data_IF_921890593589
#
_entry.id   IF_921890593589
#
_cell.length_a   1.000
_cell.length_b   1.000
_cell.length_c   1.000
_cell.angle_alpha   90.00
_cell.angle_beta   90.00
_cell.angle_gamma   90.00
#
_symmetry.space_group_name_H-M   'P 1'
#
loop_
_entity.id
_entity.type
_entity.pdbx_description
1 polymer ?
#
# COMPACT_ATOMS: atom_id res chain seq x y z
N UNK A 1 1.05 -63.86 6.68
CA UNK A 1 0.14 -62.55 7.24
C UNK A 1 -0.82 -61.65 7.43
N UNK A 2 -1.69 -61.32 6.12
CA UNK A 2 -2.21 -59.95 6.10
C UNK A 2 -3.96 -60.40 5.92
N UNK A 3 -4.40 -61.46 6.23
CA UNK A 3 -5.42 -61.88 6.13
C UNK A 3 -6.38 -61.57 7.74
N UNK A 4 -5.49 -61.53 8.63
CA UNK A 4 -6.17 -61.15 10.02
C UNK A 4 -6.70 -60.30 10.99
N UNK A 5 -6.25 -59.23 10.31
CA UNK A 5 -6.56 -57.82 10.72
C UNK A 5 -7.84 -57.37 10.10
N UNK A 6 -8.31 -57.42 8.98
CA UNK A 6 -9.02 -57.02 8.53
C UNK A 6 -11.21 -57.87 9.11
N UNK A 7 -11.01 -58.77 9.59
CA UNK A 7 -11.72 -59.16 10.56
C UNK A 7 -12.02 -59.05 11.95
N UNK A 8 -10.86 -58.06 12.05
CA UNK A 8 -11.08 -57.59 13.79
C UNK A 8 -11.30 -55.77 13.28
N UNK A 9 -12.50 -55.14 13.62
CA UNK A 9 -12.90 -54.07 13.41
C UNK A 9 -12.06 -52.89 14.44
N UNK A 10 -12.07 -53.20 16.02
CA UNK A 10 -11.35 -52.57 16.06
C UNK A 10 -9.92 -52.34 16.22
N UNK A 11 -9.50 -53.80 16.08
CA UNK A 11 -7.81 -53.78 15.97
C UNK A 11 -7.50 -53.17 14.66
N UNK A 12 -8.80 -53.21 13.38
CA UNK A 12 -7.89 -52.27 12.35
C UNK A 12 -8.37 -50.71 12.11
N UNK A 13 -9.47 -50.67 13.21
CA UNK A 13 -9.28 -49.04 13.60
C UNK A 13 -8.24 -48.16 14.08
N UNK A 14 -8.29 -48.89 15.47
CA UNK A 14 -6.82 -48.72 16.36
C UNK A 14 -5.67 -48.61 15.14
N UNK A 15 -5.25 -49.45 14.26
CA UNK A 15 -4.02 -49.63 13.72
C UNK A 15 -3.97 -48.31 12.84
N UNK A 16 -5.34 -48.10 12.04
CA UNK A 16 -5.51 -47.05 10.94
C UNK A 16 -5.23 -45.91 11.77
N UNK A 17 -5.89 -45.74 13.09
CA UNK A 17 -5.76 -44.29 13.93
C UNK A 17 -4.73 -44.11 13.73
N UNK A 18 -3.57 -45.04 14.55
CA UNK A 18 -2.16 -44.32 15.13
C UNK A 18 -1.36 -43.89 13.77
N UNK A 19 -1.34 -45.04 12.58
CA UNK A 19 -0.93 -44.49 11.05
C UNK A 19 -1.01 -43.28 10.95
N UNK A 20 -2.58 -42.66 10.49
CA UNK A 20 -2.69 -41.30 10.27
C UNK A 20 -1.97 -40.24 11.66
N UNK A 21 -1.90 -40.45 12.68
CA UNK A 21 -1.95 -40.05 13.36
C UNK A 21 -0.40 -39.73 13.89
N UNK A 22 0.75 -40.69 13.19
CA UNK A 22 1.98 -40.83 13.15
C UNK A 22 2.60 -39.57 12.09
N UNK A 23 1.95 -39.54 10.89
CA UNK A 23 2.11 -39.01 9.48
C UNK A 23 1.56 -37.45 10.41
N UNK A 24 0.22 -36.86 10.96
CA UNK A 24 -0.35 -35.68 11.48
C UNK A 24 0.41 -35.10 12.96
N UNK A 25 1.29 -36.23 13.45
CA UNK A 25 2.65 -35.49 14.71
C UNK A 25 3.66 -34.81 14.07
N UNK A 26 3.68 -36.25 12.64
CA UNK A 26 5.50 -35.90 11.96
C UNK A 26 5.15 -34.55 11.38
N UNK A 27 4.07 -34.12 10.59
CA UNK A 27 3.88 -32.96 9.40
C UNK A 27 3.51 -31.91 10.31
N UNK A 28 2.41 -32.23 10.76
CA UNK A 28 1.87 -31.19 11.51
C UNK A 28 2.13 -30.55 12.59
N UNK A 29 1.85 -31.19 13.75
CA UNK A 29 2.19 -30.98 15.41
C UNK A 29 3.07 -31.29 15.42
N UNK A 30 4.42 -31.38 15.17
CA UNK A 30 5.70 -31.00 15.57
C UNK A 30 6.03 -30.05 14.96
N UNK A 31 5.89 -29.46 13.81
CA UNK A 31 6.67 -28.17 13.25
C UNK A 31 5.87 -27.32 13.68
N UNK A 32 4.61 -27.06 13.97
CA UNK A 32 3.88 -26.11 14.45
C UNK A 32 4.05 -25.92 15.88
N UNK A 33 4.51 -26.80 16.96
CA UNK A 33 5.31 -26.54 17.93
C UNK A 33 6.81 -25.88 18.22
N UNK A 34 6.74 -25.40 16.76
CA UNK A 34 8.74 -25.38 16.84
C UNK A 34 8.82 -23.74 16.33
N UNK A 35 9.44 -22.64 17.17
CA UNK A 35 9.34 -21.10 17.19
C UNK A 35 10.25 -21.13 15.54
N UNK A 36 11.45 -22.24 15.26
CA UNK A 36 12.36 -21.97 14.44
C UNK A 36 11.70 -21.94 12.99
N UNK A 37 10.09 -22.63 13.08
CA UNK A 37 9.24 -22.67 11.67
C UNK A 37 8.76 -21.69 11.76
N UNK A 38 8.15 -20.92 12.67
CA UNK A 38 7.72 -19.69 12.29
C UNK A 38 8.23 -18.87 12.14
N UNK A 39 8.95 -18.39 11.62
CA UNK A 39 9.88 -17.12 11.21
C UNK A 39 9.28 -15.89 11.24
N UNK A 40 9.33 -15.11 11.49
CA UNK A 40 8.96 -13.01 11.08
C UNK A 40 10.55 -12.69 10.77
N UNK A 41 9.76 -11.96 9.41
CA UNK A 41 10.77 -11.06 9.11
C UNK A 41 10.97 -9.65 10.24
N UNK A 42 12.05 -9.51 9.83
CA UNK A 42 12.26 -8.03 10.97
C UNK A 42 11.94 -7.18 10.58
N UNK A 43 11.46 -6.34 11.57
CA UNK A 43 10.73 -5.25 10.81
C UNK A 43 9.13 -5.45 10.49
N UNK A 44 8.49 -6.28 10.48
CA UNK A 44 7.22 -6.66 9.95
C UNK A 44 6.31 -6.26 11.10
N UNK A 45 5.36 -5.25 10.45
CA UNK A 45 4.43 -4.48 11.13
C UNK A 45 2.83 -5.16 10.44
N UNK A 46 2.01 -4.69 11.18
CA UNK A 46 0.53 -5.63 11.52
C UNK A 46 -0.21 -4.58 9.97
N UNK A 47 -1.06 -5.33 9.16
CA UNK A 47 -1.93 -4.17 8.50
C UNK A 47 -2.42 -3.35 9.39
N UNK A 48 -3.11 -2.09 8.69
CA UNK A 48 -3.89 -1.12 9.38
C UNK A 48 -5.22 -1.39 9.01
N UNK A 49 -6.06 -1.05 9.79
CA UNK A 49 -7.23 -1.36 9.71
C UNK A 49 -8.27 -1.06 8.61
N UNK A 50 -7.90 0.00 7.42
CA UNK A 50 -7.87 0.13 6.47
C UNK A 50 -7.97 -1.23 5.02
N UNK A 51 -6.13 -1.77 5.71
CA UNK A 51 -5.62 -2.84 5.06
C UNK A 51 -6.39 -4.12 5.41
N UNK A 52 -6.57 -4.18 6.48
CA UNK A 52 -7.36 -5.10 7.23
C UNK A 52 -8.60 -5.63 6.58
N UNK A 53 -8.81 -4.31 6.56
CA UNK A 53 -10.44 -4.21 5.87
C UNK A 53 -10.56 -4.79 4.16
N UNK A 54 -9.75 -4.51 3.60
CA UNK A 54 -9.53 -4.59 2.17
C UNK A 54 -8.88 -6.23 1.71
N UNK A 55 -8.43 -6.64 3.15
CA UNK A 55 -7.91 -8.06 3.07
C UNK A 55 -9.22 -9.18 3.31
N UNK A 56 -10.18 -8.07 3.90
CA UNK A 56 -11.33 -9.18 4.30
C UNK A 56 -12.65 -9.04 2.91
N UNK A 57 -12.51 -8.01 2.14
CA UNK A 57 -13.23 -7.62 0.71
C UNK A 57 -12.20 -8.58 0.01
N UNK A 58 -10.77 -8.70 -0.04
CA UNK A 58 -10.07 -10.05 -1.03
C UNK A 58 -10.57 -11.22 -0.96
N UNK A 59 -11.18 -11.52 0.38
CA UNK A 59 -11.17 -12.75 0.80
C UNK A 59 -12.90 -13.28 0.42
N UNK A 60 -13.31 -12.35 0.81
CA UNK A 60 -15.11 -12.33 1.04
C UNK A 60 -15.11 -12.51 -1.09
N UNK A 61 -14.43 -11.85 -2.08
CA UNK A 61 -14.57 -11.77 -3.19
C UNK A 61 -14.09 -12.81 -3.84
N UNK A 62 -13.39 -13.87 -3.19
CA UNK A 62 -12.87 -14.72 -3.79
C UNK A 62 -11.76 -14.43 -4.46
N UNK A 63 -10.63 -13.48 -4.33
CA UNK A 63 -9.69 -13.30 -5.38
C UNK A 63 -8.73 -13.98 -5.10
N UNK A 64 -8.31 -15.01 -4.01
CA UNK A 64 -7.43 -16.19 -3.63
C UNK A 64 -7.69 -17.39 -4.50
N UNK A 65 -8.57 -17.53 -5.73
CA UNK A 65 -8.78 -18.52 -6.51
C UNK A 65 -8.41 -18.22 -7.89
N UNK A 66 -7.92 -16.99 -7.99
CA UNK A 66 -7.63 -16.44 -9.08
C UNK A 66 -6.08 -15.94 -8.95
N UNK A 67 -5.75 -15.56 -8.19
CA UNK A 67 -4.55 -14.61 -7.83
C UNK A 67 -3.81 -15.25 -6.49
N UNK A 68 -2.67 -15.68 -6.81
CA UNK A 68 -1.80 -16.19 -5.61
C UNK A 68 -0.80 -14.68 -5.04
N UNK A 69 -0.92 -14.93 -3.88
CA UNK A 69 0.27 -14.39 -2.84
C UNK A 69 1.94 -14.72 -2.74
N UNK A 70 1.95 -15.62 -3.55
CA UNK A 70 3.29 -16.21 -3.08
C UNK A 70 4.56 -16.63 -4.32
N UNK A 71 5.15 -16.11 -4.50
CA UNK A 71 6.42 -15.64 -5.43
C UNK A 71 7.40 -16.48 -4.76
N UNK A 72 7.24 -17.60 -6.09
CA UNK A 72 8.20 -19.25 -5.47
C UNK A 72 9.83 -18.80 -5.81
N UNK A 73 10.77 -19.33 -5.40
CA UNK A 73 12.48 -19.30 -5.83
C UNK A 73 12.75 -19.81 -7.00
N UNK A 74 11.97 -19.47 -8.05
CA UNK A 74 12.19 -19.81 -9.70
C UNK A 74 12.97 -18.27 -10.31
N UNK A 75 13.93 -18.54 -10.80
CA UNK A 75 14.56 -17.69 -11.52
C UNK A 75 13.52 -16.55 -12.47
N UNK A 76 12.57 -17.10 -13.37
CA UNK A 76 11.68 -17.13 -14.10
C UNK A 76 10.22 -16.44 -13.35
N UNK A 77 10.08 -16.82 -11.94
CA UNK A 77 9.02 -15.75 -11.35
C UNK A 77 9.97 -14.55 -10.39
N UNK A 78 11.07 -14.59 -10.10
CA UNK A 78 11.83 -13.55 -9.94
C UNK A 78 11.51 -12.31 -10.58
N UNK A 79 12.42 -13.04 -11.53
CA UNK A 79 12.27 -11.84 -12.64
C UNK A 79 10.73 -11.26 -13.63
N UNK A 80 9.44 -12.42 -12.94
CA UNK A 80 8.73 -11.93 -13.52
C UNK A 80 7.82 -10.60 -12.73
N UNK A 81 8.53 -11.15 -11.54
CA UNK A 81 7.82 -9.94 -10.37
C UNK A 81 8.90 -8.69 -10.19
N UNK A 82 9.53 -8.44 -10.67
CA UNK A 82 10.96 -7.40 -10.57
C UNK A 82 10.62 -6.48 -11.40
N UNK A 83 10.30 -5.52 -10.20
CA UNK A 83 9.58 -4.08 -10.31
C UNK A 83 10.48 -3.62 -11.57
N UNK A 84 10.43 -2.34 -11.89
CA UNK A 84 10.88 -1.59 -12.65
C UNK A 84 11.92 -0.29 -11.72
N UNK A 85 12.29 -1.09 -10.72
CA UNK A 85 13.19 -0.40 -9.53
C UNK A 85 14.54 -1.47 -9.63
N UNK A 86 15.72 -0.53 -9.89
CA UNK A 86 17.21 -1.05 -9.85
C UNK A 86 17.96 -1.26 -8.28
N UNK A 87 16.98 -0.65 -6.98
CA UNK A 87 17.34 -1.17 -5.85
C UNK A 87 16.71 -2.20 -4.97
N UNK A 88 16.38 -2.92 -5.36
CA UNK A 88 15.68 -3.80 -4.02
C UNK A 88 14.57 -3.99 -3.54
N UNK A 89 13.40 -4.74 -2.55
CA UNK A 89 13.23 -6.02 -2.69
C UNK A 89 12.42 -6.74 -3.70
N UNK A 90 12.06 -5.57 -4.53
CA UNK A 90 11.10 -6.42 -5.62
C UNK A 90 11.58 -7.32 -6.60
N UNK A 91 10.96 -8.23 -6.84
CA UNK A 91 11.47 -9.72 -7.17
C UNK A 91 12.57 -10.55 -6.35
N UNK A 92 12.39 -10.73 -5.35
CA UNK A 92 12.86 -12.00 -4.56
C UNK A 92 11.34 -12.69 -4.43
N UNK A 93 11.78 -13.61 -4.28
CA UNK A 93 10.62 -14.66 -3.95
C UNK A 93 9.73 -14.56 -2.58
N UNK A 94 9.01 -15.10 -2.30
CA UNK A 94 8.17 -14.79 -1.19
C UNK A 94 8.99 -15.68 0.12
N UNK A 95 9.09 -15.11 1.54
CA UNK A 95 9.72 -15.66 2.80
C UNK A 95 8.54 -15.96 3.38
N UNK A 96 8.91 -16.78 4.32
CA UNK A 96 8.16 -17.81 4.88
C UNK A 96 7.24 -16.52 5.86
N UNK A 97 8.26 -15.74 6.51
CA UNK A 97 8.30 -15.12 7.94
C UNK A 97 7.51 -13.58 7.50
N UNK A 98 7.18 -13.26 6.01
CA UNK A 98 6.20 -12.08 5.72
C UNK A 98 4.74 -12.34 5.96
N UNK A 99 4.82 -13.29 5.95
CA UNK A 99 2.87 -14.15 5.59
C UNK A 99 2.79 -14.42 7.95
N UNK A 100 3.89 -14.05 8.88
CA UNK A 100 3.19 -14.59 10.14
C UNK A 100 2.14 -13.94 10.43
N UNK A 101 1.79 -13.03 10.35
CA UNK A 101 0.29 -12.41 10.12
C UNK A 101 -1.17 -12.63 10.01
N UNK A 102 -0.82 -13.51 8.59
CA UNK A 102 -1.51 -13.51 7.74
C UNK A 102 -2.92 -14.53 8.63
N UNK A 103 -3.96 -14.50 9.07
CA UNK A 103 -4.78 -15.59 9.82
C UNK A 103 -6.10 -15.18 8.60
N UNK A 104 -6.57 -16.47 8.00
CA UNK A 104 -5.35 -17.26 7.40
C UNK A 104 -4.64 -16.91 6.07
N UNK A 105 -3.51 -17.91 5.82
CA UNK A 105 -2.60 -17.67 4.91
C UNK A 105 -3.40 -17.27 3.71
N UNK A 106 -3.11 -16.40 2.56
CA UNK A 106 -3.63 -16.08 1.30
C UNK A 106 -2.75 -16.24 -0.03
N UNK A 107 -1.82 -17.36 0.22
CA UNK A 107 -0.77 -17.82 -1.01
C UNK A 107 -1.42 -17.97 -2.01
N UNK A 108 -2.50 -18.44 -1.68
CA UNK A 108 -3.22 -19.23 -3.27
C UNK A 108 -3.17 -20.19 -3.86
N UNK A 109 -3.53 -20.97 -4.91
CA UNK A 109 -3.48 -22.60 -5.29
C UNK A 109 -3.50 -22.36 -6.80
N UNK A 110 -3.78 -20.75 -7.28
CA UNK A 110 -4.44 -21.25 -8.57
C UNK A 110 -3.91 -19.80 -8.98
N UNK A 111 -3.22 -19.17 -10.50
CA UNK A 111 -3.02 -18.70 -11.24
C UNK A 111 -4.07 -18.29 -12.53
N UNK A 112 -5.01 -17.67 -12.30
CA UNK A 112 -5.75 -17.69 -13.96
C UNK A 112 -5.09 -16.08 -14.42
N UNK A 113 -4.94 -15.04 -12.80
CA UNK A 113 -4.45 -13.74 -12.81
C UNK A 113 -3.02 -13.93 -12.50
N UNK A 114 -1.81 -12.59 -12.71
CA UNK A 114 -0.52 -13.18 -11.90
C UNK A 114 -0.68 -12.99 -10.44
N UNK A 115 0.23 -13.50 -10.04
CA UNK A 115 0.54 -13.26 -8.26
C UNK A 115 0.59 -12.09 -8.12
N UNK A 116 0.51 -11.60 -6.70
CA UNK A 116 -0.19 -10.17 -6.36
C UNK A 116 1.07 -10.11 -4.83
N UNK A 117 1.86 -11.06 -4.24
CA UNK A 117 2.96 -10.91 -3.55
C UNK A 117 3.39 -9.40 -3.36
N UNK A 118 4.16 -8.77 -4.19
CA UNK A 118 4.58 -7.55 -4.85
C UNK A 118 3.74 -6.65 -5.35
N UNK A 119 2.62 -6.65 -5.60
CA UNK A 119 1.73 -6.04 -5.74
C UNK A 119 1.90 -4.54 -5.77
N UNK A 120 1.95 -4.01 -4.49
CA UNK A 120 2.24 -2.57 -4.27
C UNK A 120 3.30 -2.08 -4.69
N UNK A 121 4.07 -2.23 -5.24
CA UNK A 121 5.06 -2.43 -5.51
C UNK A 121 5.54 -2.05 -7.18
N UNK A 122 4.30 -2.56 -8.00
CA UNK A 122 4.55 -2.78 -9.54
C UNK A 122 3.15 -2.09 -9.74
N UNK A 123 2.13 -1.16 -8.79
CA UNK A 123 0.77 -0.76 -9.94
C UNK A 123 0.76 0.21 -8.95
N UNK A 124 0.51 1.84 -8.98
CA UNK A 124 -0.52 2.44 -8.51
C UNK A 124 -1.97 2.67 -7.63
N UNK A 125 -2.22 2.97 -7.18
CA UNK A 125 -3.76 3.43 -6.58
C UNK A 125 -4.54 3.47 -7.66
N UNK A 126 -4.17 4.72 -8.47
CA UNK A 126 -4.96 5.27 -10.00
C UNK A 126 -5.21 4.13 -10.67
N UNK A 127 -3.94 2.97 -11.13
CA UNK A 127 -4.27 1.74 -11.60
C UNK A 127 -5.13 0.95 -11.44
N UNK A 128 -4.82 0.66 -9.57
CA UNK A 128 -5.81 -0.32 -9.25
C UNK A 128 -7.23 -0.06 -9.19
N UNK A 129 -7.92 1.59 -8.72
CA UNK A 129 -9.02 1.59 -9.10
C UNK A 129 -9.22 1.67 -10.58
N UNK A 130 -8.90 2.13 -11.62
CA UNK A 130 -9.39 1.90 -12.59
C UNK A 130 -9.73 0.37 -13.18
N UNK A 131 -8.48 -0.56 -12.88
CA UNK A 131 -8.53 -1.92 -13.08
C UNK A 131 -9.47 -2.90 -12.10
N UNK A 132 -9.63 -2.28 -11.06
CA UNK A 132 -10.95 -2.86 -10.34
C UNK A 132 -12.26 -2.66 -10.62
N UNK A 133 -12.72 -1.07 -11.34
CA UNK A 133 -13.51 -0.39 -11.83
C UNK A 133 -14.24 -1.58 -13.05
N UNK A 134 -12.97 -1.32 -14.46
CA UNK A 134 -13.13 -2.00 -15.36
C UNK A 134 -11.97 -2.60 -15.69
N UNK A 135 -11.69 -4.16 -15.27
CA UNK A 135 -9.84 -4.70 -15.71
C UNK A 135 -10.20 -4.71 -17.02
N UNK A 136 -10.87 -4.79 -18.41
CA UNK A 136 -10.88 -4.99 -19.50
C UNK A 136 -10.70 -3.64 -20.03
N UNK A 137 -10.80 -2.45 -19.58
CA UNK A 137 -10.71 -0.71 -20.03
C UNK A 137 -9.12 -0.59 -19.59
N UNK A 138 -8.30 -1.33 -18.93
CA UNK A 138 -6.95 -1.38 -18.58
C UNK A 138 -6.08 -2.40 -19.16
N UNK A 139 -6.54 -3.65 -19.64
CA UNK A 139 -6.10 -4.49 -19.75
C UNK A 139 -7.01 -5.45 -20.79
N UNK A 140 -7.23 -4.98 -22.30
CA UNK A 140 -8.01 -5.43 -23.29
C UNK A 140 -8.73 -6.79 -22.48
N UNK A 141 -7.58 -7.96 -22.56
CA UNK A 141 -8.03 -9.54 -23.19
C UNK A 141 -8.01 -9.72 -20.95
N UNK A 142 -8.25 -8.87 -20.31
CA UNK A 142 -8.36 -9.48 -19.42
C UNK A 142 -9.87 -10.33 -19.06
N UNK A 143 -9.35 -11.79 -18.23
CA UNK A 143 -10.75 -12.26 -17.93
C UNK A 143 -11.13 -11.82 -16.41
N UNK A 144 -10.69 -11.08 -15.64
CA UNK A 144 -10.87 -10.30 -14.46
C UNK A 144 -12.38 -9.89 -14.61
N UNK A 145 -13.44 -10.00 -13.40
CA UNK A 145 -15.13 -9.82 -13.56
C UNK A 145 -14.34 -7.84 -12.87
N UNK A 146 -15.07 -7.45 -12.92
CA UNK A 146 -15.37 -6.27 -12.23
C UNK A 146 -15.83 -5.66 -11.30
N UNK A 147 -15.70 -5.13 -10.64
CA UNK A 147 -15.75 -4.93 -9.08
C UNK A 147 -16.28 -3.46 -8.51
N UNK A 148 -16.63 -2.63 -9.72
CA UNK A 148 -16.84 -1.24 -9.15
C UNK A 148 -17.98 -1.09 -8.37
N UNK A 149 -18.78 -1.57 -8.10
CA UNK A 149 -20.08 -2.32 -7.03
C UNK A 149 -19.21 -1.78 -5.72
N UNK A 150 -18.06 -1.92 -5.35
CA UNK A 150 -17.02 -1.52 -4.06
C UNK A 150 -17.27 -0.26 -3.60
N UNK A 151 -17.44 0.39 -4.69
CA UNK A 151 -17.27 1.92 -4.93
C UNK A 151 -18.71 2.70 -3.99
N UNK A 152 -19.75 2.01 -3.82
CA UNK A 152 -21.08 1.99 -3.21
C UNK A 152 -21.49 1.41 -1.68
N UNK A 153 -20.02 0.79 -1.61
CA UNK A 153 -19.45 -0.08 -0.28
C UNK A 153 -19.03 0.61 1.05
N UNK A 154 -19.65 0.98 1.68
CA UNK A 154 -18.81 1.70 2.72
C UNK A 154 -18.03 0.41 3.96
N UNK A 155 -17.22 0.62 4.65
CA UNK A 155 -16.75 -0.36 5.48
C UNK A 155 -17.00 -0.16 7.12
N UNK A 156 -17.24 -1.36 7.68
CA UNK A 156 -17.58 -1.05 9.29
C UNK A 156 -16.43 -1.22 9.75
N UNK A 157 -16.32 0.07 10.74
CA UNK A 157 -15.40 0.27 11.31
C UNK A 157 -15.69 -0.64 12.86
N UNK A 158 -16.48 -0.55 13.60
CA UNK A 158 -16.68 -1.81 14.59
C UNK A 158 -16.48 -3.16 14.29
N UNK A 159 -16.85 -3.46 13.50
CA UNK A 159 -16.61 -4.61 12.61
C UNK A 159 -15.27 -4.95 12.61
N UNK A 160 -14.05 -3.70 12.25
CA UNK A 160 -12.42 -4.46 11.89
C UNK A 160 -12.19 -3.89 13.20
N UNK A 161 -12.85 -3.34 14.11
CA UNK A 161 -12.41 -3.07 15.36
C UNK A 161 -12.43 -4.75 15.96
N UNK A 162 -13.57 -5.19 16.08
CA UNK A 162 -13.55 -6.63 16.85
C UNK A 162 -12.42 -7.23 15.90
N UNK A 163 -12.46 -7.54 14.57
CA UNK A 163 -10.95 -7.99 13.51
C UNK A 163 -10.17 -8.11 14.54
N UNK A 164 -9.55 -6.80 14.22
CA UNK A 164 -8.23 -6.52 15.05
C UNK A 164 -8.14 -7.33 16.56
N UNK A 165 -8.79 -6.90 17.39
CA UNK A 165 -8.48 -7.44 18.81
C UNK A 165 -8.23 -8.91 18.86
N UNK A 166 -9.91 -9.59 17.87
CA UNK A 166 -9.27 -11.28 17.58
C UNK A 166 -8.16 -11.75 17.21
N UNK A 167 -7.26 -10.81 16.21
CA UNK A 167 -5.93 -11.05 15.77
C UNK A 167 -4.81 -10.92 16.83
N UNK A 168 -5.06 -9.50 17.68
CA UNK A 168 -4.38 -9.43 19.14
C UNK A 168 -4.23 -10.83 19.65
N UNK A 169 -5.52 -11.13 20.01
CA UNK A 169 -5.19 -12.81 20.56
C UNK A 169 -4.88 -13.86 20.47
N UNK A 170 -4.69 -13.61 18.59
CA UNK A 170 -4.23 -14.93 17.64
C UNK A 170 -2.28 -14.48 18.04
N UNK A 171 -2.13 -13.33 18.53
CA UNK A 171 -0.11 -12.92 18.78
C UNK A 171 0.36 -12.27 17.62
N UNK A 172 -1.24 -11.45 16.86
CA UNK A 172 -0.57 -10.29 15.61
C UNK A 172 -0.42 -8.42 17.21
N UNK A 173 0.53 -8.16 17.11
CA UNK A 173 0.98 -7.09 17.88
C UNK A 173 0.48 -5.74 17.76
N UNK A 174 -0.93 -5.78 17.86
CA UNK A 174 -1.69 -4.45 17.40
C UNK A 174 -1.79 -3.54 19.06
N UNK A 175 -1.33 -2.35 19.08
CA UNK A 175 -1.16 -1.70 20.28
C UNK A 175 -2.83 -1.01 19.93
N UNK A 176 -2.47 -0.41 21.71
CA UNK A 176 -4.10 0.06 22.04
C UNK A 176 -4.30 1.38 21.23
N UNK A 177 -3.41 1.70 20.50
CA UNK A 177 -3.28 3.30 19.83
C UNK A 177 -3.88 2.68 18.42
N UNK A 178 -3.37 1.55 18.16
CA UNK A 178 -4.12 1.28 16.36
C UNK A 178 -5.84 0.74 16.66
N UNK A 179 -5.62 -0.08 17.94
CA UNK A 179 -7.60 -0.43 18.02
C UNK A 179 -8.53 0.65 18.25
N UNK A 180 -8.01 2.19 18.55
CA UNK A 180 -8.45 3.50 19.27
C UNK A 180 -8.40 4.24 17.52
N UNK A 181 -7.24 4.00 16.72
CA UNK A 181 -7.07 4.81 15.68
C UNK A 181 -8.09 4.50 14.35
N UNK A 182 -8.79 3.01 14.45
CA UNK A 182 -9.31 2.62 13.44
C UNK A 182 -10.88 2.57 13.05
N UNK A 183 -11.53 3.57 13.58
CA UNK A 183 -12.44 4.09 13.20
C UNK A 183 -12.17 5.72 12.93
N UNK A 184 -10.77 6.44 13.08
CA UNK A 184 -10.17 7.38 12.10
C UNK A 184 -10.15 6.95 10.51
N UNK A 185 -9.35 5.87 10.71
CA UNK A 185 -8.83 5.22 9.31
C UNK A 185 -10.08 4.84 8.26
N UNK A 186 -10.93 4.11 8.98
CA UNK A 186 -12.57 3.99 8.02
C UNK A 186 -13.44 4.75 8.04
N UNK A 187 -13.09 5.67 8.49
CA UNK A 187 -14.03 6.88 8.01
C UNK A 187 -14.54 7.52 7.00
N UNK A 188 -15.92 7.38 6.37
CA UNK A 188 -16.28 7.91 4.91
C UNK A 188 -15.55 6.56 3.76
N UNK A 189 -14.88 6.05 4.21
CA UNK A 189 -13.86 4.93 3.65
C UNK A 189 -15.27 3.66 2.95
N UNK A 190 -14.89 3.17 1.28
CA UNK A 190 -15.35 2.77 0.67
C UNK A 190 -14.57 1.28 0.40
N UNK A 191 -15.62 -0.24 0.46
CA UNK A 191 -14.47 -0.81 0.10
C UNK A 191 -13.58 -1.32 -0.90
N UNK A 192 -14.26 -0.35 -1.91
CA UNK A 192 -12.68 0.12 -2.95
C UNK A 192 -11.45 0.49 -2.68
N UNK A 193 -11.49 1.24 -1.48
CA UNK A 193 -10.04 2.22 -0.99
C UNK A 193 -9.79 0.95 -0.31
N UNK A 194 -10.71 0.18 0.73
CA UNK A 194 -10.13 -0.98 1.49
C UNK A 194 -9.27 -1.94 0.91
N UNK A 195 -9.48 -2.31 -0.85
CA UNK A 195 -9.21 -3.39 -1.39
C UNK A 195 -7.82 -2.65 -2.05
N UNK A 196 -7.97 -1.32 -2.97
CA UNK A 196 -6.51 -0.90 -3.03
C UNK A 196 -5.81 -0.50 -2.24
N UNK A 197 -5.82 0.07 -0.87
CA UNK A 197 -4.95 -0.08 0.34
C UNK A 197 -4.02 -1.53 0.49
N UNK A 198 -5.26 -2.35 1.05
CA UNK A 198 -4.65 -3.82 0.82
C UNK A 198 -3.45 -3.88 -0.27
N UNK A 199 -4.02 -4.18 -1.44
CA UNK A 199 -3.37 -4.42 -2.98
C UNK A 199 -2.06 -3.38 -2.56
N UNK A 200 -1.78 -2.45 -1.99
CA UNK A 200 -0.47 -1.37 -1.70
C UNK A 200 0.05 -1.90 -0.92
N UNK A 201 -0.36 -2.58 -0.11
CA UNK A 201 0.26 -3.42 1.07
C UNK A 201 0.88 -4.13 0.95
N UNK A 202 0.93 -5.04 -0.31
CA UNK A 202 1.69 -6.13 -0.37
C UNK A 202 2.77 -6.13 -1.14
N UNK A 203 3.71 -6.61 -0.15
CA UNK A 203 5.34 -6.38 -0.55
C UNK A 203 6.01 -6.04 -0.10
N UNK A 204 5.57 -4.47 1.04
CA UNK A 204 5.92 -4.15 1.60
C UNK A 204 5.75 -4.12 3.03
N UNK A 205 5.58 -5.64 3.47
CA UNK A 205 5.61 -6.25 4.95
C UNK A 205 6.66 -5.45 5.75
N UNK A 206 7.91 -5.14 5.75
CA UNK A 206 8.70 -4.22 6.64
C UNK A 206 9.01 -2.94 6.18
N UNK A 207 7.99 -2.55 5.28
CA UNK A 207 7.97 -1.06 5.31
C UNK A 207 6.71 -0.34 5.05
N UNK A 208 5.98 -1.08 6.03
CA UNK A 208 4.42 -0.64 5.25
C UNK A 208 3.91 0.48 6.45
N UNK A 209 4.78 1.99 6.27
CA UNK A 209 4.76 3.09 6.79
C UNK A 209 4.33 2.64 8.93
N UNK A 210 4.99 2.35 9.33
CA UNK A 210 5.38 1.40 10.54
C UNK A 210 5.76 2.61 11.13
N UNK A 211 5.04 4.12 11.88
CA UNK A 211 5.25 4.88 12.45
C UNK A 211 6.74 5.82 12.84
N UNK A 212 7.42 5.83 11.83
CA UNK A 212 8.85 6.24 11.93
C UNK A 212 8.82 6.90 10.10
N UNK A 213 7.85 7.81 9.91
CA UNK A 213 8.13 9.05 8.55
C UNK A 213 9.02 9.73 9.60
N UNK A 214 10.36 10.06 8.85
CA UNK A 214 11.34 10.46 8.78
C UNK A 214 11.07 11.90 9.78
N UNK A 215 11.35 12.42 11.15
CA UNK A 215 11.12 13.46 11.83
C UNK A 215 11.43 14.72 10.69
N UNK A 216 10.20 15.77 10.17
CA UNK A 216 10.66 16.49 9.46
C UNK A 216 10.98 18.18 9.86
N UNK A 217 12.65 18.03 10.00
CA UNK A 217 13.05 19.54 10.31
C UNK A 217 12.12 20.56 8.98
N UNK A 218 11.33 21.35 10.22
CA UNK A 218 10.63 22.44 9.03
C UNK A 218 11.06 23.55 9.28
N UNK A 219 12.59 23.33 9.57
CA UNK A 219 13.42 24.70 9.84
C UNK A 219 14.17 24.68 8.28
N UNK A 220 14.25 23.31 7.45
CA UNK A 220 15.26 23.13 6.92
C UNK A 220 15.02 23.96 5.41
N UNK A 221 16.00 24.24 4.85
CA UNK A 221 15.81 25.43 3.68
C UNK A 221 16.37 24.56 2.66
N UNK A 222 15.88 24.23 1.41
CA UNK A 222 15.83 24.12 0.01
C UNK A 222 17.25 24.49 -0.18
N UNK A 223 18.55 23.37 -0.38
CA UNK A 223 19.57 24.06 -1.16
C UNK A 223 19.62 24.03 -2.53
N UNK A 224 19.08 24.08 -3.10
CA UNK A 224 18.86 23.67 -4.37
C UNK A 224 17.60 24.86 -4.97
N UNK A 225 17.24 25.40 -4.27
CA UNK A 225 15.87 26.46 -4.65
C UNK A 225 16.55 27.47 -5.92
N UNK A 226 17.37 28.15 -5.66
CA UNK A 226 17.23 28.76 -6.93
C UNK A 226 18.40 27.81 -8.26
N UNK A 227 18.74 27.05 -7.76
CA UNK A 227 19.61 25.89 -9.20
C UNK A 227 18.85 25.44 -10.24
N UNK A 228 18.68 26.32 -11.78
CA UNK A 228 17.98 26.24 -12.40
C UNK A 228 18.35 24.69 -13.46
N UNK A 229 19.48 23.90 -13.06
CA UNK A 229 19.86 22.57 -13.53
C UNK A 229 18.82 21.82 -13.04
N UNK A 230 18.52 22.02 -10.66
CA UNK A 230 17.96 21.24 -10.23
C UNK A 230 16.50 21.19 -10.66
N UNK A 231 16.24 22.51 -10.53
CA UNK A 231 14.42 22.97 -10.84
C UNK A 231 14.33 21.69 -12.24
N UNK A 232 15.52 22.00 -13.38
CA UNK A 232 15.04 21.47 -14.53
C UNK A 232 14.65 19.53 -14.34
N UNK A 233 15.72 19.29 -13.42
CA UNK A 233 15.85 17.88 -13.05
C UNK A 233 14.70 17.56 -12.01
N UNK A 234 14.10 18.43 -11.71
CA UNK A 234 13.21 18.19 -10.87
C UNK A 234 11.60 17.76 -11.59
N UNK A 235 11.33 18.97 -12.73
CA UNK A 235 10.54 18.51 -13.64
C UNK A 235 10.06 17.20 -14.18
N UNK A 236 11.44 16.63 -14.50
CA UNK A 236 12.09 15.19 -14.98
C UNK A 236 11.40 14.55 -14.00
N UNK A 237 11.72 14.28 -12.89
CA UNK A 237 11.66 13.41 -12.34
C UNK A 237 10.06 13.57 -11.20
N UNK A 238 9.88 14.76 -11.71
CA UNK A 238 8.13 14.76 -11.35
C UNK A 238 7.43 13.98 -12.18
N UNK A 239 7.93 14.17 -13.79
CA UNK A 239 6.56 13.24 -14.61
C UNK A 239 7.61 11.80 -14.97
N UNK A 240 8.48 11.59 -14.35
CA UNK A 240 8.99 10.21 -14.31
C UNK A 240 8.89 9.20 -13.27
N UNK A 241 8.68 9.81 -11.73
CA UNK A 241 7.33 9.45 -10.74
C UNK A 241 5.97 8.92 -10.97
N UNK A 242 5.69 9.85 -11.85
CA UNK A 242 3.98 9.37 -12.04
C UNK A 242 3.28 11.01 -11.25
N UNK A 243 3.89 11.64 -10.68
CA UNK A 243 3.28 12.65 -9.90
C UNK A 243 2.07 13.25 -10.40
N UNK A 244 2.22 13.56 -11.59
CA UNK A 244 1.25 14.41 -12.50
C UNK A 244 0.03 13.75 -12.26
N UNK A 245 0.17 11.78 -12.73
CA UNK A 245 -1.09 11.68 -12.22
C UNK A 245 -1.97 11.66 -11.29
N UNK A 246 -1.53 12.02 -10.43
CA UNK A 246 -2.51 12.23 -8.74
C UNK A 246 -2.70 14.01 -8.85
N UNK A 247 -1.26 14.64 -9.50
CA UNK A 247 -1.96 16.03 -9.14
C UNK A 247 -1.45 16.82 -10.73
N UNK A 248 -1.74 16.36 -11.33
CA UNK A 248 -2.10 17.27 -12.81
C UNK A 248 -0.77 17.10 -13.46
N UNK A 249 -0.42 17.89 -14.23
CA UNK A 249 1.07 17.09 -15.23
C UNK A 249 1.75 19.14 -14.96
N UNK A 250 1.57 19.91 -14.66
CA UNK A 250 2.06 21.01 -13.95
C UNK A 250 1.68 21.28 -12.92
N UNK A 251 1.21 20.08 -12.12
CA UNK A 251 1.18 20.01 -10.53
C UNK A 251 0.33 21.06 -9.72
N UNK A 252 -0.67 21.24 -10.74
CA UNK A 252 -2.62 22.30 -10.75
C UNK A 252 -3.52 21.43 -9.43
N UNK A 253 -3.11 20.02 -9.66
CA UNK A 253 -4.03 19.20 -9.00
C UNK A 253 -5.04 18.43 -9.42
N UNK A 254 -5.86 17.69 -9.23
CA UNK A 254 -7.36 17.08 -9.72
C UNK A 254 -8.12 16.56 -8.83
N UNK A 255 -9.07 17.05 -9.10
CA UNK A 255 -10.37 17.14 -8.08
C UNK A 255 -10.71 15.80 -7.26
N UNK A 256 -10.67 15.58 -6.38
CA UNK A 256 -11.10 14.55 -5.49
C UNK A 256 -9.91 13.30 -5.51
N UNK A 257 -8.65 13.98 -6.39
CA UNK A 257 -7.95 12.69 -6.61
C UNK A 257 -6.64 13.11 -5.49
N UNK A 258 -6.29 14.39 -5.92
CA UNK A 258 -4.82 14.75 -5.22
C UNK A 258 -4.82 16.30 -5.08
N UNK A 259 -4.86 16.56 -3.98
CA UNK A 259 -4.42 18.15 -4.37
C UNK A 259 -3.49 19.12 -5.13
N UNK A 260 -3.34 20.20 -5.15
CA UNK A 260 -2.68 21.19 -5.99
C UNK A 260 -1.60 20.68 -5.22
N UNK A 261 -0.62 21.42 -5.69
CA UNK A 261 0.72 21.42 -5.28
C UNK A 261 1.31 23.25 -5.11
N UNK A 262 0.50 23.45 -6.23
CA UNK A 262 1.44 25.48 -6.42
C UNK A 262 0.29 26.17 -6.21
N UNK A 263 -0.96 26.06 -5.59
CA UNK A 263 -1.84 27.46 -5.15
C UNK A 263 -1.27 27.78 -3.36
N UNK A 264 -2.40 28.25 -3.11
CA UNK A 264 -2.36 28.86 -1.46
C UNK A 264 -2.77 27.75 -0.62
N UNK A 265 -3.30 26.36 -0.95
CA UNK A 265 -4.65 25.84 -0.26
C UNK A 265 -3.67 24.34 0.07
N UNK A 266 -2.68 24.19 0.60
CA UNK A 266 -1.94 22.80 0.39
C UNK A 266 -2.58 22.23 1.99
N UNK A 267 -3.14 20.98 2.02
CA UNK A 267 -3.62 20.13 2.93
C UNK A 267 -4.59 20.76 3.70
N UNK A 268 -5.89 20.99 3.19
CA UNK A 268 -6.78 21.69 3.44
C UNK A 268 -6.95 22.72 4.59
N UNK A 269 -5.94 23.36 4.49
CA UNK A 269 -5.64 24.80 5.09
C UNK A 269 -5.16 26.12 4.11
N UNK A 270 -5.49 27.56 4.40
CA UNK A 270 -5.25 27.98 3.73
C UNK A 270 -3.52 28.52 4.22
N UNK A 271 -2.71 29.21 3.26
CA UNK A 271 -0.97 29.69 3.17
C UNK A 271 -0.45 28.48 3.38
N UNK A 272 0.94 28.80 2.45
CA UNK A 272 1.78 28.04 2.34
C UNK A 272 2.38 27.20 3.37
N UNK A 273 3.12 26.41 2.91
CA UNK A 273 4.09 25.52 3.86
C UNK A 273 5.12 25.68 3.53
N UNK A 274 6.21 25.60 4.24
CA UNK A 274 7.99 25.70 3.88
C UNK A 274 8.06 24.53 3.39
N UNK A 275 9.27 24.46 2.32
CA UNK A 275 10.18 23.40 1.87
C UNK A 275 9.85 22.01 1.73
N UNK A 276 10.36 22.39 3.44
CA UNK A 276 10.53 20.83 3.99
C UNK A 276 9.17 20.49 4.30
N UNK A 277 8.07 21.07 3.97
CA UNK A 277 6.81 20.24 4.50
C UNK A 277 6.82 19.33 3.14
N UNK A 278 7.11 19.99 2.16
CA UNK A 278 6.64 19.63 1.08
C UNK A 278 8.06 18.25 0.46
N UNK A 279 9.01 18.41 0.81
CA UNK A 279 10.21 17.29 0.68
C UNK A 279 9.67 16.37 1.56
N UNK A 280 8.80 16.81 3.31
CA UNK A 280 8.60 15.45 4.28
C UNK A 280 7.26 14.80 3.28
N UNK A 281 6.58 15.84 2.76
CA UNK A 281 5.58 14.95 2.45
C UNK A 281 6.16 14.09 1.22
N UNK A 282 6.35 14.02 0.33
CA UNK A 282 7.14 13.75 -1.05
C UNK A 282 7.92 12.23 -0.31
N UNK A 283 8.45 12.70 0.75
CA UNK A 283 9.71 11.78 1.26
C UNK A 283 8.96 10.50 1.79
N UNK A 284 8.17 11.14 3.01
CA UNK A 284 7.18 9.92 3.84
C UNK A 284 5.82 9.76 3.66
N UNK A 285 5.77 10.41 2.70
CA UNK A 285 4.08 10.22 2.28
C UNK A 285 3.14 10.80 3.28
N UNK A 286 1.88 10.59 3.13
CA UNK A 286 0.22 11.71 3.95
C UNK A 286 0.63 10.89 5.52
N UNK A 287 1.75 10.13 5.71
CA UNK A 287 1.47 9.31 7.17
C UNK A 287 2.64 10.33 8.09
N UNK A 288 3.30 11.35 7.12
CA UNK A 288 4.42 12.59 8.15
C UNK A 288 2.89 13.52 8.33
N UNK A 289 1.65 13.65 8.10
CA UNK A 289 0.89 15.06 7.69
C UNK A 289 0.68 14.86 9.27
N UNK A 290 0.50 14.57 10.11
CA UNK A 290 0.61 14.57 11.46
C UNK A 290 1.66 16.08 12.19
N UNK A 291 2.94 15.59 11.71
CA UNK A 291 3.85 16.31 11.84
C UNK A 291 3.38 17.58 11.46
N UNK A 292 2.80 17.92 10.45
CA UNK A 292 2.93 18.98 9.54
C UNK A 292 1.76 20.08 10.15
N UNK A 293 0.72 19.62 11.19
CA UNK A 293 -0.02 20.21 11.93
C UNK A 293 -1.30 20.61 11.30
N UNK A 294 -1.62 20.14 9.74
CA UNK A 294 -2.72 20.58 9.14
C UNK A 294 -3.67 19.15 8.93
N UNK A 295 -5.06 19.86 8.78
CA UNK A 295 -6.21 18.61 8.54
C UNK A 295 -5.80 18.47 6.66
N UNK A 296 -5.74 17.46 6.23
CA UNK A 296 -5.23 17.11 4.87
C UNK A 296 -4.86 15.72 4.54
N UNK A 297 -5.37 15.06 3.64
CA UNK A 297 -5.34 13.55 2.96
C UNK A 297 -5.33 12.27 3.70
N UNK A 298 -5.78 11.12 3.85
CA UNK A 298 -5.64 10.18 4.59
C UNK A 298 -4.37 9.75 4.91
N UNK A 299 -3.88 9.30 6.53
CA UNK A 299 -3.17 8.22 5.90
C UNK A 299 -2.71 6.79 4.96
N UNK A 300 -1.74 7.04 4.66
CA UNK A 300 -1.61 6.02 3.21
C UNK A 300 -2.24 6.61 1.90
N UNK A 301 -2.99 8.19 1.51
CA UNK A 301 -3.32 8.55 0.73
C UNK A 301 -2.25 9.11 -0.18
N UNK A 302 -1.03 9.20 0.08
CA UNK A 302 -0.10 9.71 -0.55
C UNK A 302 1.07 9.07 -0.36
N UNK A 303 1.65 7.84 -1.12
CA UNK A 303 2.85 6.82 -0.64
C UNK A 303 4.02 7.44 -0.18
N UNK A 304 4.51 6.96 0.23
CA UNK A 304 6.32 7.96 0.35
C UNK A 304 7.20 7.73 -0.84
N UNK A 305 8.10 8.08 -1.20
CA UNK A 305 9.14 8.25 -2.18
C UNK A 305 10.73 8.07 -1.89
N UNK A 306 10.88 8.22 -0.71
CA UNK A 306 12.13 8.78 0.10
C UNK A 306 13.08 7.03 -0.01
N UNK A 307 12.23 6.23 -0.37
CA UNK A 307 13.27 4.65 -0.93
C UNK A 307 13.28 5.09 -2.08
N UNK A 308 12.63 5.89 -3.01
CA UNK A 308 12.89 5.95 -4.36
C UNK A 308 13.50 7.62 -5.28
N UNK A 309 13.97 8.54 -4.45
CA UNK A 309 13.98 9.22 -4.58
C UNK A 309 15.41 9.81 -3.27
N UNK A 310 16.99 10.35 -4.08
CA UNK A 310 17.25 10.55 -3.32
C UNK A 310 16.90 12.02 -2.69
N UNK A 311 17.53 12.46 -1.34
CA UNK A 311 17.35 13.77 -0.70
C UNK A 311 17.44 14.78 -1.44
N UNK A 312 18.64 14.98 -2.28
CA UNK A 312 18.75 15.73 -3.30
C UNK A 312 18.01 16.06 -3.87
N UNK A 313 17.53 14.46 -4.92
CA UNK A 313 16.28 14.60 -5.91
C UNK A 313 15.32 15.05 -5.38
N UNK A 314 14.61 14.86 -4.39
CA UNK A 314 13.53 15.63 -3.68
C UNK A 314 13.31 16.76 -3.16
N UNK A 315 14.80 17.11 -3.19
CA UNK A 315 14.71 18.96 -2.93
C UNK A 315 14.50 19.54 -4.16
N UNK A 316 15.42 18.76 -5.52
CA UNK A 316 14.98 19.30 -7.25
C UNK A 316 13.67 19.34 -7.57
N UNK A 317 12.57 18.69 -7.14
CA UNK A 317 10.95 18.43 -7.07
C UNK A 317 10.65 19.33 -6.42
N UNK A 318 10.97 19.97 -5.08
CA UNK A 318 10.30 21.34 -4.40
C UNK A 318 10.73 22.29 -4.83
N UNK A 319 12.19 22.00 -5.40
CA UNK A 319 12.40 23.60 -6.42
C UNK A 319 11.59 24.12 -7.36
N UNK A 320 11.30 22.80 -8.10
CA UNK A 320 10.67 22.76 -9.34
C UNK A 320 9.33 23.33 -9.10
N UNK A 321 8.43 22.58 -8.37
CA UNK A 321 6.86 23.17 -7.51
C UNK A 321 6.84 24.65 -7.09
N UNK A 322 8.10 25.26 -6.58
CA UNK A 322 8.08 26.69 -6.00
C UNK A 322 8.42 27.41 -7.18
N UNK A 323 9.23 27.29 -8.23
CA UNK A 323 9.47 28.03 -9.76
C UNK A 323 7.85 27.92 -10.11
N UNK A 324 7.03 26.54 -10.38
CA UNK A 324 5.98 26.41 -10.83
C UNK A 324 4.98 27.56 -10.91
N UNK A 325 4.93 27.54 -9.09
CA UNK A 325 3.67 28.52 -8.29
C UNK A 325 4.29 30.22 -8.31
N UNK A 326 5.25 30.04 -8.48
CA UNK A 326 5.81 31.73 -9.45
C UNK A 326 5.32 31.68 -10.17
N UNK A 327 5.01 31.52 -11.34
CA UNK A 327 4.45 31.44 -12.99
C UNK A 327 3.05 31.48 -12.36
N UNK A 328 2.70 30.73 -12.07
CA UNK A 328 0.51 30.81 -12.22
C UNK A 328 0.89 32.34 -10.97
N UNK A 329 1.07 32.47 -9.97
CA UNK A 329 0.88 34.17 -9.53
C UNK A 329 1.15 34.87 -10.50
N UNK A 330 2.00 35.18 -11.46
CA UNK A 330 2.50 36.15 -12.63
C UNK A 330 1.27 36.04 -13.76
N UNK A 331 0.87 34.82 -14.13
CA UNK A 331 -0.25 34.66 -15.09
C UNK A 331 -1.90 35.11 -14.09
N UNK A 332 -1.86 34.79 -13.53
CA UNK A 332 -3.24 35.39 -12.43
C UNK A 332 -3.18 36.90 -12.46
N UNK A 333 -2.55 37.79 -12.27
CA UNK A 333 -2.21 38.91 -12.12
C UNK A 333 -2.30 39.93 -13.67
N UNK A 334 -2.56 39.14 -14.74
CA UNK A 334 -3.07 39.28 -15.92
C UNK A 334 -4.05 39.57 -16.23
N UNK A 335 -4.98 38.35 -15.79
CA UNK A 335 -6.20 38.84 -15.99
C UNK A 335 -7.23 38.96 -14.98
N UNK A 336 -7.03 40.06 -13.44
CA UNK A 336 -7.49 40.65 -13.21
C UNK A 336 -7.65 42.07 -13.82
N UNK A 337 -7.08 42.73 -14.55
CA UNK A 337 -6.40 43.69 -15.33
C UNK A 337 -7.09 44.30 -16.30
N UNK A 338 -7.55 42.69 -16.34
CA UNK A 338 -9.23 43.15 -17.80
C UNK A 338 -10.34 43.44 -17.95
N UNK A 339 -10.98 43.28 -16.56
CA UNK A 339 -12.53 43.61 -16.11
C UNK A 339 -12.78 44.82 -15.86
N UNK A 340 -11.60 45.82 -15.26
CA UNK A 340 -11.69 46.89 -14.93
C UNK A 340 -11.58 48.32 -15.95
N UNK A 341 -11.87 47.76 -17.46
CA UNK A 341 -11.88 48.76 -18.68
C UNK A 341 -13.26 48.81 -19.45
N UNK A 342 -14.58 48.76 -18.82
CA UNK A 342 -15.43 49.15 -19.55
C UNK A 342 -16.80 49.60 -18.67
N UNK A 343 -16.99 50.52 -18.17
CA UNK A 343 -18.32 50.75 -17.63
C UNK A 343 -18.29 52.67 -17.47
#
# INVERSE_FOLDING_TARGET
MAGKIYSKPIVFSVAVTLTVLAGSIAMMAYPMFRSDMHPKVEGLVPLTALELAGRHVYQREGCVNCHTQTVRPLQSEVVRYKGNRAAEPSGRYSLAGEFAYDHPFLWGSKRTGPDLAFEGWLKSAAWQYAHFENPQAVVPRSNMPAYAFLKARSVDAEEMRGHMRALRGLGVPYTEADLAGAEEQLRGKTEMDAIVAYMLSLGKAVDRGGKGGAEIDLEEQNPVATDVAAIAKGRQLFDAQGCGACHGDEAQGQEGVAPSLIDDEFLGAKGDLPDAAYFGMIKGGSDVKQQLGRPGLADGGMQPFGSDLSDEDIWSIVAWLRNQKGHEASEGHHDEAAEHGNR
#
